data_IF_899718010354
#
_entry.id   IF_899718010354
#
_cell.length_a   1.000
_cell.length_b   1.000
_cell.length_c   1.000
_cell.angle_alpha   90.00
_cell.angle_beta   90.00
_cell.angle_gamma   90.00
#
_symmetry.space_group_name_H-M   'P 1'
#
loop_
_entity.id
_entity.type
_entity.pdbx_description
1 polymer ?
#
# COMPACT_ATOMS: atom_id res chain seq x y z
N UNK A 1 26.91 13.93 -23.31
CA UNK A 1 27.29 13.22 -22.10
C UNK A 1 25.96 12.57 -22.12
N UNK A 2 24.91 13.63 -21.70
CA UNK A 2 23.67 13.10 -21.11
C UNK A 2 22.49 13.21 -22.23
N UNK A 3 22.62 13.09 -23.38
CA UNK A 3 21.69 12.13 -24.38
C UNK A 3 22.10 10.82 -24.69
N UNK A 4 23.09 10.45 -24.18
CA UNK A 4 23.73 9.20 -24.39
C UNK A 4 23.43 7.78 -23.29
N UNK A 5 23.05 9.18 -21.61
CA UNK A 5 22.64 8.50 -20.75
C UNK A 5 20.94 8.06 -20.59
N UNK A 6 20.48 8.98 -21.21
CA UNK A 6 18.99 9.25 -21.62
C UNK A 6 18.50 8.11 -22.70
N UNK A 7 19.45 8.03 -23.81
CA UNK A 7 19.23 6.75 -24.66
C UNK A 7 19.49 5.14 -24.04
N UNK A 8 20.47 5.14 -23.03
CA UNK A 8 20.63 4.03 -22.68
C UNK A 8 19.78 3.05 -21.41
N UNK A 9 18.74 4.53 -20.93
CA UNK A 9 17.76 4.19 -20.30
C UNK A 9 16.78 3.77 -20.24
N UNK A 10 16.41 4.38 -21.72
CA UNK A 10 15.22 4.23 -22.63
C UNK A 10 15.51 2.74 -23.38
N UNK A 11 16.65 1.94 -23.53
CA UNK A 11 17.68 0.85 -24.28
C UNK A 11 16.99 -0.01 -23.28
N UNK A 12 17.36 0.29 -21.91
CA UNK A 12 17.10 -0.85 -20.55
C UNK A 12 15.56 -0.50 -20.44
N UNK A 13 15.10 0.12 -20.96
CA UNK A 13 13.28 -0.11 -21.08
C UNK A 13 12.68 -1.06 -21.77
N UNK A 14 13.13 -0.93 -22.90
CA UNK A 14 12.61 -1.51 -24.30
C UNK A 14 13.10 -3.22 -24.04
N UNK A 15 14.05 -3.03 -23.14
CA UNK A 15 14.84 -4.81 -22.77
C UNK A 15 14.10 -5.50 -22.49
N UNK A 16 13.25 -4.74 -21.07
CA UNK A 16 12.68 -5.17 -20.42
C UNK A 16 10.87 -5.37 -20.95
N UNK A 17 10.45 -5.32 -22.13
CA UNK A 17 9.48 -5.73 -22.86
C UNK A 17 9.24 -7.07 -23.25
N UNK A 18 10.34 -8.27 -22.87
CA UNK A 18 10.11 -9.20 -24.00
C UNK A 18 10.06 -10.27 -22.79
N UNK A 19 9.52 -11.36 -21.99
CA UNK A 19 9.32 -12.67 -21.95
C UNK A 19 7.91 -12.98 -21.94
N UNK A 20 7.73 -14.24 -22.91
CA UNK A 20 6.59 -14.94 -22.52
C UNK A 20 6.84 -16.12 -21.25
N UNK A 21 5.94 -16.02 -20.51
CA UNK A 21 5.24 -17.21 -19.72
C UNK A 21 3.58 -17.49 -19.33
N UNK A 22 3.71 -18.71 -19.14
CA UNK A 22 2.08 -19.17 -18.77
C UNK A 22 2.05 -19.37 -17.00
N UNK A 23 0.83 -19.38 -16.65
CA UNK A 23 -0.19 -19.03 -15.27
C UNK A 23 -0.33 -20.09 -14.36
N UNK A 24 -0.42 -19.71 -13.23
CA UNK A 24 -0.80 -20.54 -12.04
C UNK A 24 -1.23 -19.57 -11.05
N UNK A 25 -2.57 -19.85 -10.64
CA UNK A 25 -3.69 -19.42 -9.44
C UNK A 25 -3.31 -19.39 -8.47
N UNK A 26 -3.05 -18.79 -7.29
CA UNK A 26 -2.90 -18.70 -5.97
C UNK A 26 -4.15 -18.12 -5.28
N UNK A 27 -5.09 -18.49 -4.36
CA UNK A 27 -5.72 -17.82 -3.39
C UNK A 27 -5.55 -17.54 -2.10
N UNK A 28 -5.59 -15.78 -1.97
CA UNK A 28 -5.66 -15.35 -0.56
C UNK A 28 -6.66 -14.57 0.08
N UNK A 29 -6.66 -15.10 0.95
CA UNK A 29 -7.87 -14.62 2.05
C UNK A 29 -6.96 -13.71 2.77
N UNK A 30 -7.95 -13.07 2.82
CA UNK A 30 -7.28 -11.48 3.74
C UNK A 30 -6.22 -10.50 2.62
N UNK A 31 -6.44 -10.64 1.11
CA UNK A 31 -5.89 -9.67 0.59
C UNK A 31 -5.70 -8.59 1.05
N UNK A 32 -6.81 -7.81 1.37
CA UNK A 32 -7.08 -6.28 1.38
C UNK A 32 -6.06 -5.34 2.95
N UNK A 33 -5.95 -6.42 3.90
CA UNK A 33 -5.52 -6.43 4.97
C UNK A 33 -3.85 -6.08 4.66
N UNK A 34 -3.44 -6.69 3.79
CA UNK A 34 -2.00 -6.54 3.14
C UNK A 34 -1.80 -5.27 1.99
N UNK A 35 -3.21 -4.80 1.57
CA UNK A 35 -2.73 -3.76 0.54
C UNK A 35 -2.16 -2.51 0.74
N UNK A 36 -1.49 -2.44 -0.41
CA UNK A 36 -1.12 -1.06 0.02
C UNK A 36 -2.28 0.33 -0.81
N UNK A 37 -2.91 1.21 -0.31
CA UNK A 37 -3.50 2.19 -0.40
C UNK A 37 -2.91 3.57 -0.69
N UNK A 38 -3.13 3.87 -2.14
CA UNK A 38 -3.24 5.16 -2.40
C UNK A 38 -2.10 4.82 -3.93
N UNK A 39 -2.32 5.62 -5.14
CA UNK A 39 -1.26 5.77 -5.93
C UNK A 39 -0.26 5.83 -5.73
N UNK A 40 -0.23 6.91 -4.84
CA UNK A 40 1.50 7.24 -4.56
C UNK A 40 1.98 5.98 -3.96
N UNK A 41 1.95 5.41 -3.09
CA UNK A 41 2.12 3.85 -1.95
C UNK A 41 2.40 3.10 -3.39
N UNK A 42 1.29 2.70 -4.12
CA UNK A 42 1.43 1.98 -4.77
C UNK A 42 2.62 1.96 -6.33
N UNK A 43 2.91 3.05 -6.88
CA UNK A 43 3.83 3.97 -7.46
C UNK A 43 5.12 3.50 -7.15
N UNK A 44 5.37 3.94 -5.73
CA UNK A 44 6.61 2.99 -4.56
C UNK A 44 7.13 2.00 -4.65
N UNK A 45 6.17 0.74 -5.25
CA UNK A 45 6.20 -0.81 -4.93
C UNK A 45 5.98 -0.55 -3.41
N UNK A 46 5.32 0.05 -2.80
CA UNK A 46 5.09 -0.17 -1.11
C UNK A 46 6.38 0.31 -0.24
N UNK A 47 7.17 0.72 -0.72
CA UNK A 47 8.50 1.41 0.09
C UNK A 47 7.67 2.89 0.60
N UNK A 48 7.24 2.52 1.65
CA UNK A 48 6.06 3.67 2.34
C UNK A 48 6.26 4.04 3.82
N UNK A 49 7.11 2.75 4.27
CA UNK A 49 7.62 3.25 6.28
C UNK A 49 8.04 4.36 6.59
N UNK A 50 8.86 4.79 5.98
CA UNK A 50 9.85 6.07 6.21
C UNK A 50 9.62 7.10 5.18
N UNK A 51 8.93 7.10 4.03
CA UNK A 51 8.97 7.73 3.22
C UNK A 51 7.39 9.28 3.19
N UNK A 52 6.80 8.08 3.56
CA UNK A 52 5.47 8.61 3.74
C UNK A 52 4.80 9.41 5.09
N UNK A 53 4.48 10.98 5.00
CA UNK A 53 4.39 11.23 5.62
C UNK A 53 2.74 12.42 5.30
N UNK A 54 1.62 11.70 4.85
CA UNK A 54 0.28 12.48 4.98
C UNK A 54 -0.28 11.90 5.37
N UNK A 55 -1.67 12.19 5.18
CA UNK A 55 -3.04 11.52 5.47
C UNK A 55 -3.06 9.54 5.52
N UNK A 56 -2.02 8.92 4.22
CA UNK A 56 -2.15 7.77 3.74
C UNK A 56 -1.14 7.00 4.79
N UNK A 57 -0.54 8.01 5.42
CA UNK A 57 0.43 7.56 6.50
C UNK A 57 -0.04 6.38 7.73
N UNK A 58 -1.50 6.95 7.76
CA UNK A 58 -2.13 6.21 8.72
C UNK A 58 -2.03 4.40 8.50
N UNK A 59 -2.20 4.19 7.03
CA UNK A 59 -2.18 2.47 6.34
C UNK A 59 -0.80 2.00 6.71
N UNK A 60 0.19 2.67 6.33
CA UNK A 60 1.34 2.34 6.68
C UNK A 60 1.97 1.98 7.80
N UNK A 61 2.88 3.57 8.24
CA UNK A 61 3.58 3.75 9.72
C UNK A 61 2.57 5.57 9.96
N UNK A 62 1.50 5.26 11.24
CA UNK A 62 1.16 5.79 12.11
C UNK A 62 1.91 6.98 13.01
N UNK A 63 3.44 7.05 12.92
CA UNK A 63 4.05 8.26 13.24
C UNK A 63 4.12 9.10 11.75
N UNK A 64 4.28 8.84 10.65
CA UNK A 64 3.98 9.34 9.89
C UNK A 64 2.86 10.69 9.42
N UNK A 65 2.49 10.37 10.52
CA UNK A 65 0.55 11.45 10.28
C UNK A 65 1.53 12.80 11.26
N UNK A 66 2.82 12.63 11.57
CA UNK A 66 3.55 13.93 12.11
C UNK A 66 3.74 14.46 11.48
N UNK A 67 3.83 14.03 9.83
CA UNK A 67 4.18 14.88 8.73
C UNK A 67 3.08 16.31 8.05
N UNK A 68 1.78 15.50 8.83
CA UNK A 68 0.70 16.54 8.25
C UNK A 68 0.76 17.54 9.36
N UNK A 69 1.07 18.95 8.41
CA UNK A 69 0.60 20.06 9.18
C UNK A 69 -0.27 20.88 8.72
N UNK A 70 -1.30 20.51 8.18
CA UNK A 70 -2.83 20.82 7.60
C UNK A 70 -4.08 20.28 7.41
N UNK A 71 -5.15 20.50 7.58
CA UNK A 71 -6.00 19.17 7.31
C UNK A 71 -6.03 18.80 6.03
N UNK A 72 -6.45 17.35 5.73
CA UNK A 72 -5.84 16.35 4.57
C UNK A 72 -7.55 15.90 4.45
N UNK A 73 -7.75 15.29 3.17
CA UNK A 73 -8.76 14.44 2.77
C UNK A 73 -8.08 13.48 1.74
N UNK A 74 -8.16 12.19 2.01
CA UNK A 74 -7.87 11.29 0.56
C UNK A 74 -8.90 10.57 0.69
N UNK A 75 -8.63 10.11 -0.90
CA UNK A 75 -9.61 9.42 -1.60
C UNK A 75 -9.27 8.79 -2.43
N UNK A 76 -9.43 7.31 -2.53
CA UNK A 76 -8.64 6.52 -3.40
C UNK A 76 -9.79 5.45 -3.78
N UNK A 77 -9.42 5.19 -5.42
CA UNK A 77 -10.03 4.03 -5.65
C UNK A 77 -9.34 3.43 -6.97
N UNK A 78 -9.31 2.19 -7.12
CA UNK A 78 -8.64 1.22 -7.97
C UNK A 78 -9.42 -0.48 -8.26
N UNK A 79 -8.60 -1.27 -8.64
CA UNK A 79 -8.98 -2.64 -8.68
C UNK A 79 -8.11 -3.42 -8.53
N UNK A 80 -8.18 -4.38 -8.06
CA UNK A 80 -6.97 -5.58 -7.20
C UNK A 80 -6.98 -6.84 -8.42
N UNK A 81 -7.80 -6.47 -9.15
CA UNK A 81 -8.46 -7.54 -10.45
C UNK A 81 -9.12 -7.00 -11.07
N UNK A 82 -9.79 -7.60 -12.37
CA UNK A 82 -10.90 -6.64 -13.46
C UNK A 82 -12.24 -6.69 -12.63
N UNK A 83 -12.09 -7.65 -11.76
CA UNK A 83 -13.92 -7.48 -11.64
C UNK A 83 -14.14 -7.24 -9.92
N UNK A 84 -12.00 -6.46 -9.42
CA UNK A 84 -12.58 -6.29 -7.87
C UNK A 84 -12.66 -4.77 -7.67
N UNK A 85 -12.91 -4.24 -6.99
CA UNK A 85 -13.28 -2.89 -6.69
C UNK A 85 -12.67 -2.50 -5.42
N UNK A 86 -11.99 -1.47 -5.09
CA UNK A 86 -11.68 -1.42 -3.86
C UNK A 86 -11.70 0.33 -3.86
N UNK A 87 -11.89 0.75 -2.67
CA UNK A 87 -12.11 2.43 -2.61
C UNK A 87 -11.53 2.77 -0.79
N UNK A 88 -10.80 3.48 -1.24
CA UNK A 88 -10.47 4.70 0.23
C UNK A 88 -10.70 5.61 0.71
N UNK A 89 -11.38 6.27 1.82
CA UNK A 89 -11.20 7.60 2.33
C UNK A 89 -10.50 7.59 3.55
N UNK A 90 -9.66 8.63 3.80
CA UNK A 90 -8.75 9.15 5.02
C UNK A 90 -9.33 10.86 5.14
N UNK A 91 -9.22 11.01 6.37
CA UNK A 91 -9.15 12.77 7.29
C UNK A 91 -7.93 12.26 8.14
N UNK A 92 -7.09 13.47 8.54
CA UNK A 92 -6.11 13.90 8.97
C UNK A 92 -6.41 15.02 9.65
N UNK A 93 -6.32 15.54 11.03
CA UNK A 93 -6.64 16.83 11.50
C UNK A 93 -5.41 16.55 12.69
N UNK A 94 -4.19 17.97 11.91
CA UNK A 94 -3.50 18.40 13.03
C UNK A 94 -3.54 18.60 14.68
N UNK A 95 -3.56 18.08 15.68
CA UNK A 95 -4.10 18.42 16.80
C UNK A 95 -3.02 19.31 17.75
N UNK A 96 -3.27 19.87 18.15
CA UNK A 96 -1.81 20.87 18.82
C UNK A 96 -0.94 20.70 18.09
N UNK A 97 0.35 21.47 18.66
CA UNK A 97 1.82 21.72 18.22
C UNK A 97 2.37 20.41 17.41
N UNK A 98 1.63 19.78 18.01
CA UNK A 98 2.96 17.99 17.89
C UNK A 98 2.33 16.87 18.01
N UNK A 99 0.66 16.60 17.63
CA UNK A 99 0.41 15.67 17.23
C UNK A 99 -0.64 15.72 15.78
N UNK A 100 -1.29 14.62 15.76
CA UNK A 100 -1.74 14.25 14.11
C UNK A 100 -2.85 13.33 14.70
N UNK A 101 -4.55 13.50 14.53
CA UNK A 101 -5.23 13.01 14.66
C UNK A 101 -5.49 12.21 13.33
N UNK A 102 -6.15 10.79 13.02
CA UNK A 102 -6.70 10.49 11.79
C UNK A 102 -7.73 9.74 11.73
N UNK A 103 -8.47 9.45 10.47
CA UNK A 103 -9.68 8.47 10.63
C UNK A 103 -9.44 8.11 9.29
N UNK A 104 -10.06 6.61 8.76
CA UNK A 104 -10.27 5.97 7.42
C UNK A 104 -10.83 5.23 7.12
N UNK A 105 -11.60 4.91 6.49
CA UNK A 105 -12.51 3.85 5.58
C UNK A 105 -12.06 3.25 4.64
N UNK A 106 -11.82 1.95 4.44
CA UNK A 106 -11.76 1.22 3.17
C UNK A 106 -12.62 0.35 3.13
N UNK A 107 -12.77 -0.10 1.79
CA UNK A 107 -13.91 -1.39 1.50
C UNK A 107 -13.16 -1.70 0.52
N UNK A 108 -13.29 -3.19 -0.04
CA UNK A 108 -12.91 -4.09 -1.05
C UNK A 108 -14.34 -4.89 -1.63
N UNK A 109 -14.99 -5.17 -2.61
CA UNK A 109 -15.31 -6.34 -3.57
C UNK A 109 -14.35 -7.11 -4.25
N UNK A 110 -14.47 -8.59 -3.67
CA UNK A 110 -13.88 -9.31 -4.38
C UNK A 110 -15.07 -10.26 -4.97
N UNK A 111 -14.56 -10.80 -6.73
CA UNK A 111 -15.43 -11.70 -7.39
C UNK A 111 -14.57 -12.62 -7.55
N UNK A 112 -14.28 -13.55 -6.75
CA UNK A 112 -13.85 -14.96 -7.01
C UNK A 112 -14.41 -16.14 -7.85
N UNK A 113 -14.15 -16.49 -8.78
CA UNK A 113 -14.85 -18.05 -9.45
C UNK A 113 -14.67 -18.87 -8.83
N UNK A 114 -15.35 -20.37 -8.26
CA UNK A 114 -14.79 -21.14 -7.94
C UNK A 114 -15.46 -22.17 -8.87
N UNK A 115 -14.32 -23.59 -9.09
CA UNK A 115 -15.25 -24.76 -10.11
C UNK A 115 -14.76 -26.08 -9.02
N UNK A 116 -15.89 -26.50 -8.34
CA UNK A 116 -16.08 -27.72 -7.67
C UNK A 116 -16.44 -29.09 -8.10
N UNK A 117 -15.53 -29.94 -7.88
CA UNK A 117 -15.99 -31.00 -8.58
C UNK A 117 -17.11 -31.58 -7.95
N UNK A 118 -18.78 -32.12 -8.28
CA UNK A 118 -19.63 -32.93 -7.87
C UNK A 118 -19.65 -33.85 -8.55
N UNK A 119 -20.07 -35.14 -7.83
CA UNK A 119 -20.54 -36.25 -8.20
C UNK A 119 -22.24 -36.65 -9.09
N UNK A 120 -21.98 -36.55 -10.47
CA UNK A 120 -23.62 -36.84 -10.27
C UNK A 120 -24.38 -37.75 -10.36
N UNK A 121 -25.33 -37.32 -10.53
CA UNK A 121 -26.45 -38.95 -10.53
C UNK A 121 -25.71 -40.01 -11.85
N UNK A 122 -24.95 -39.89 -12.77
CA UNK A 122 -24.64 -40.17 -13.68
C UNK A 122 -23.42 -41.11 -13.63
N UNK A 123 -23.20 -41.12 -12.03
CA UNK A 123 -21.49 -41.63 -12.04
C UNK A 123 -20.66 -40.89 -12.18
N UNK A 124 -20.73 -40.17 -13.12
CA UNK A 124 -19.76 -38.99 -14.03
C UNK A 124 -19.28 -37.49 -12.53
N UNK A 125 -17.78 -37.26 -12.85
CA UNK A 125 -17.58 -35.98 -12.34
C UNK A 125 -17.99 -34.83 -12.99
N UNK A 126 -19.19 -33.66 -12.63
CA UNK A 126 -19.35 -32.78 -13.13
C UNK A 126 -18.60 -31.58 -12.46
N UNK A 127 -18.58 -30.50 -12.98
CA UNK A 127 -17.83 -29.12 -12.59
C UNK A 127 -19.08 -28.04 -12.65
N UNK A 128 -19.64 -27.82 -11.00
CA UNK A 128 -20.56 -26.88 -10.48
C UNK A 128 -19.05 -25.29 -10.85
N UNK A 129 -19.92 -24.22 -10.67
CA UNK A 129 -18.96 -23.05 -10.94
C UNK A 129 -20.00 -22.16 -9.92
N UNK A 130 -19.08 -21.82 -8.69
CA UNK A 130 -19.82 -20.70 -7.75
C UNK A 130 -19.18 -19.41 -7.90
N UNK A 131 -19.89 -18.21 -7.69
CA UNK A 131 -19.35 -16.91 -7.43
C UNK A 131 -18.93 -16.60 -6.16
N UNK A 132 -17.52 -16.81 -5.48
CA UNK A 132 -17.80 -16.34 -4.23
C UNK A 132 -17.52 -14.24 -4.55
N UNK A 133 -18.74 -13.77 -3.99
CA UNK A 133 -18.79 -12.78 -3.66
C UNK A 133 -18.46 -12.30 -2.16
N UNK A 134 -16.87 -11.99 -1.83
CA UNK A 134 -16.54 -11.64 -0.30
C UNK A 134 -16.19 -9.40 -0.12
N UNK A 135 -17.32 -9.24 0.51
CA UNK A 135 -17.12 -7.77 0.86
C UNK A 135 -16.54 -7.41 1.91
N UNK A 136 -15.13 -6.38 2.34
CA UNK A 136 -14.17 -6.48 3.20
C UNK A 136 -14.28 -5.18 3.80
N UNK A 137 -14.51 -4.66 4.92
CA UNK A 137 -14.24 -3.36 5.16
C UNK A 137 -13.33 -3.07 6.20
N UNK A 138 -13.08 -2.13 6.73
CA UNK A 138 -12.05 -1.78 7.60
C UNK A 138 -12.54 -0.46 7.90
N UNK A 139 -12.67 0.07 8.99
CA UNK A 139 -12.53 1.10 9.64
C UNK A 139 -11.32 1.17 11.06
N UNK A 140 -10.57 2.71 10.42
CA UNK A 140 -9.39 3.08 11.25
C UNK A 140 -9.22 4.01 11.66
N UNK A 141 -9.03 4.37 12.94
CA UNK A 141 -8.23 5.53 13.56
C UNK A 141 -7.12 5.52 14.09
N UNK A 142 -6.67 6.82 14.24
CA UNK A 142 -4.98 6.42 14.93
C UNK A 142 -4.67 8.13 14.77
N UNK A 143 -3.14 7.99 15.57
CA UNK A 143 -2.58 9.39 15.96
C UNK A 143 -0.66 9.14 15.79
N UNK A 144 -0.43 10.57 15.48
CA UNK A 144 1.42 10.28 15.46
C UNK A 144 1.20 11.32 15.99
N UNK A 145 2.36 11.21 17.51
CA UNK A 145 2.95 12.30 18.09
C UNK A 145 4.61 12.35 17.43
N UNK A 146 4.79 14.07 17.38
CA UNK A 146 6.41 14.36 17.86
C UNK A 146 6.67 14.03 19.39
N UNK A 147 7.55 13.40 19.70
CA UNK A 147 8.10 13.31 21.12
C UNK A 147 9.42 13.58 21.56
N UNK A 148 10.40 13.57 20.39
CA UNK A 148 11.63 14.28 20.31
C UNK A 148 12.23 15.22 19.39
N UNK A 149 13.63 15.67 19.42
CA UNK A 149 14.13 16.22 18.20
C UNK A 149 14.07 15.09 16.97
N UNK A 150 13.17 14.91 16.26
CA UNK A 150 13.10 14.66 14.99
C UNK A 150 12.73 13.12 15.00
N UNK A 151 12.00 12.75 16.32
CA UNK A 151 11.39 11.81 16.84
C UNK A 151 10.26 11.33 17.13
N UNK A 152 9.52 10.77 16.46
CA UNK A 152 7.65 10.55 16.54
C UNK A 152 7.29 9.18 16.58
N UNK A 153 6.26 9.08 17.09
CA UNK A 153 5.44 7.62 17.23
C UNK A 153 4.27 7.72 17.14
N UNK A 154 3.43 6.47 16.93
CA UNK A 154 2.49 6.78 16.17
C UNK A 154 1.48 4.94 16.88
N UNK A 155 0.56 5.04 16.78
CA UNK A 155 -0.53 4.51 16.82
C UNK A 155 -2.33 4.22 16.07
N UNK A 156 -2.43 3.03 15.89
CA UNK A 156 -3.49 3.10 15.29
C UNK A 156 -4.60 2.18 15.61
N UNK A 157 -5.68 1.79 15.34
CA UNK A 157 -6.56 0.73 16.10
C UNK A 157 -7.97 0.30 14.56
N UNK A 158 -7.84 -0.90 14.08
CA UNK A 158 -8.81 -1.27 13.03
C UNK A 158 -9.26 -1.84 13.34
N UNK A 159 -10.82 -2.05 12.93
CA UNK A 159 -12.06 -2.34 12.83
C UNK A 159 -11.76 -3.71 11.46
N UNK A 160 -12.33 -4.30 11.22
CA UNK A 160 -12.57 -5.21 9.87
C UNK A 160 -13.96 -6.10 10.06
N UNK A 161 -14.17 -5.98 9.16
CA UNK A 161 -16.12 -6.91 8.87
C UNK A 161 -15.85 -7.35 7.19
N UNK A 162 -15.92 -8.59 7.88
CA UNK A 162 -15.95 -9.20 5.76
C UNK A 162 -17.28 -10.06 5.96
N UNK A 163 -17.86 -9.90 4.83
CA UNK A 163 -19.11 -10.85 4.69
C UNK A 163 -18.78 -11.23 3.24
N UNK A 164 -19.27 -12.59 3.03
CA UNK A 164 -19.12 -13.49 1.94
C UNK A 164 -20.71 -14.06 1.69
N UNK A 165 -20.57 -14.72 0.61
CA UNK A 165 -21.55 -15.61 -0.02
C UNK A 165 -21.68 -16.65 0.71
N UNK A 166 -22.92 -17.24 0.77
CA UNK A 166 -23.31 -19.02 1.84
C UNK A 166 -22.57 -19.86 0.65
N UNK A 167 -22.16 -20.93 0.97
CA UNK A 167 -21.46 -21.51 2.59
C UNK A 167 -20.57 -20.53 2.85
N UNK A 168 -19.59 -19.50 2.11
CA UNK A 168 -18.57 -19.03 3.21
C UNK A 168 -18.69 -18.45 4.41
N UNK A 169 -17.98 -18.43 4.97
CA UNK A 169 -17.89 -17.90 6.37
C UNK A 169 -17.42 -16.20 6.49
N UNK A 170 -18.83 -15.41 7.42
CA UNK A 170 -18.15 -14.16 7.84
C UNK A 170 -17.14 -14.08 9.06
N UNK A 171 -16.64 -12.81 9.15
CA UNK A 171 -15.69 -12.62 10.29
C UNK A 171 -15.40 -11.37 10.56
N UNK A 172 -14.88 -10.88 11.65
CA UNK A 172 -15.16 -9.85 12.26
C UNK A 172 -14.12 -9.20 13.17
N UNK A 173 -12.88 -8.41 13.48
CA UNK A 173 -12.00 -8.54 14.43
C UNK A 173 -11.76 -6.75 14.91
N UNK A 174 -11.02 -6.89 16.03
CA UNK A 174 -10.14 -5.42 16.24
C UNK A 174 -8.48 -5.96 15.95
N UNK A 175 -7.83 -5.15 15.31
CA UNK A 175 -6.59 -4.80 15.57
C UNK A 175 -5.72 -3.89 15.71
N UNK A 176 -4.10 -3.83 15.86
CA UNK A 176 -4.14 -2.02 15.77
C UNK A 176 -2.42 -2.23 15.10
N UNK A 177 -1.73 -0.99 14.40
CA UNK A 177 -0.26 -0.98 14.65
C UNK A 177 0.14 0.13 15.36
N UNK A 178 1.62 0.05 15.66
CA UNK A 178 2.33 0.70 16.18
C UNK A 178 3.20 1.53 15.38
N UNK A 179 3.95 2.68 15.46
CA UNK A 179 5.25 2.80 14.32
C UNK A 179 5.88 4.07 15.30
N UNK A 180 7.19 4.10 14.48
CA UNK A 180 8.13 4.89 15.46
C UNK A 180 9.04 5.35 14.18
N UNK A 181 9.32 6.95 13.88
CA UNK A 181 10.08 8.09 12.73
C UNK A 181 10.97 8.89 13.55
N UNK A 182 12.12 8.22 12.68
CA UNK A 182 13.45 9.29 13.04
C UNK A 182 13.05 10.23 11.84
N UNK A 183 13.24 11.58 11.63
CA UNK A 183 13.08 12.24 10.76
C UNK A 183 14.52 13.22 11.65
N UNK A 184 15.49 13.20 10.47
CA UNK A 184 16.92 13.90 10.32
C UNK A 184 17.25 14.83 8.97
N UNK A 185 16.29 16.47 9.55
CA UNK A 185 15.79 16.92 8.42
C UNK A 185 16.66 17.56 7.97
N UNK A 186 18.32 17.79 8.35
CA UNK A 186 19.61 18.40 8.18
C UNK A 186 20.24 17.71 7.23
N UNK A 187 20.07 16.34 7.12
CA UNK A 187 20.18 14.98 6.72
C UNK A 187 19.52 14.60 5.17
N UNK A 188 18.22 15.29 4.94
CA UNK A 188 17.12 14.99 4.23
C UNK A 188 16.90 13.35 4.52
N UNK A 189 16.77 12.47 5.70
CA UNK A 189 16.91 11.20 5.81
C UNK A 189 15.73 11.21 6.96
N UNK A 190 15.50 9.79 6.72
CA UNK A 190 14.24 9.59 7.48
C UNK A 190 14.62 7.72 7.66
N UNK A 191 14.67 7.41 9.09
CA UNK A 191 14.19 5.85 9.43
C UNK A 191 13.21 5.56 10.42
N UNK A 192 12.38 4.85 9.73
CA UNK A 192 11.15 4.34 10.29
C UNK A 192 10.73 2.73 10.76
N UNK A 193 9.90 2.27 11.25
CA UNK A 193 9.97 1.10 11.73
C UNK A 193 8.06 1.26 12.32
N UNK A 194 7.55 -0.03 11.56
CA UNK A 194 6.28 0.04 12.41
C UNK A 194 5.78 -1.52 12.30
N UNK A 195 5.38 -2.09 13.57
CA UNK A 195 4.45 -3.18 13.85
C UNK A 195 2.93 -2.96 13.32
N UNK A 196 2.09 -4.27 12.28
CA UNK A 196 1.05 -3.77 12.19
C UNK A 196 0.08 -5.31 12.50
N UNK A 197 -0.82 -4.76 12.61
CA UNK A 197 -2.24 -6.04 12.91
C UNK A 197 -1.83 -6.75 14.23
N UNK A 198 -1.46 -5.86 15.51
CA UNK A 198 -1.36 -6.12 17.04
C UNK A 198 -2.61 -6.94 17.23
N UNK A 199 -2.64 -7.99 17.61
CA UNK A 199 -4.36 -8.46 18.51
C UNK A 199 -5.02 -8.75 17.39
N UNK A 200 -4.90 -8.83 16.20
CA UNK A 200 -6.02 -9.21 15.05
C UNK A 200 -6.48 -10.97 15.10
N UNK A 201 -7.18 -11.11 15.77
CA UNK A 201 -7.82 -12.46 15.81
C UNK A 201 -9.30 -12.04 15.48
N UNK A 202 -9.46 -12.41 14.19
CA UNK A 202 -10.60 -12.51 13.39
C UNK A 202 -12.27 -13.66 13.91
N UNK A 203 -13.02 -13.26 14.60
CA UNK A 203 -14.17 -13.66 15.17
C UNK A 203 -14.64 -14.33 14.12
N UNK A 204 -15.24 -15.71 13.99
CA UNK A 204 -16.06 -16.31 12.80
C UNK A 204 -15.97 -17.63 12.53
N UNK A 205 -16.79 -18.39 11.16
CA UNK A 205 -16.91 -19.64 11.51
C UNK A 205 -16.00 -20.28 11.27
N UNK A 206 -14.40 -20.11 11.12
CA UNK A 206 -13.35 -20.21 11.03
C UNK A 206 -11.92 -19.75 11.84
N UNK A 207 -12.42 -18.70 12.58
CA UNK A 207 -11.12 -17.49 13.82
C UNK A 207 -9.93 -17.69 13.08
N UNK A 208 -9.97 -16.93 11.72
CA UNK A 208 -8.51 -17.17 11.00
C UNK A 208 -7.67 -15.63 11.66
N UNK A 209 -6.81 -16.20 11.83
CA UNK A 209 -5.43 -15.47 12.68
C UNK A 209 -4.98 -13.83 11.44
N UNK A 210 -5.00 -12.94 12.11
CA UNK A 210 -4.27 -11.55 11.23
C UNK A 210 -3.09 -12.22 11.39
N UNK A 211 -1.86 -12.56 10.40
CA UNK A 211 -0.37 -12.15 10.40
C UNK A 211 0.21 -11.31 10.89
N UNK A 212 1.05 -11.32 11.88
CA UNK A 212 1.82 -9.77 12.60
C UNK A 212 2.90 -9.81 11.26
N UNK A 213 3.03 -8.58 11.11
CA UNK A 213 3.76 -7.51 10.15
C UNK A 213 4.57 -6.86 10.31
N UNK A 214 6.02 -6.67 10.24
CA UNK A 214 7.10 -5.83 10.69
C UNK A 214 7.62 -5.22 9.86
N UNK A 215 7.46 -4.04 9.68
CA UNK A 215 8.17 -3.21 8.79
C UNK A 215 9.34 -2.34 8.92
N UNK A 216 10.71 -2.45 8.48
CA UNK A 216 11.48 -1.48 8.77
C UNK A 216 12.08 -0.51 7.46
N UNK A 217 12.13 0.89 7.50
CA UNK A 217 12.23 1.64 6.01
C UNK A 217 13.29 3.09 6.13
N UNK A 218 14.00 3.36 5.47
CA UNK A 218 15.15 4.39 5.05
C UNK A 218 14.17 5.19 3.85
N UNK A 219 14.38 6.21 4.11
CA UNK A 219 14.49 7.19 2.80
C UNK A 219 15.12 8.36 3.02
N UNK A 220 15.68 8.82 1.60
CA UNK A 220 16.51 10.08 1.16
C UNK A 220 15.64 11.25 0.31
N UNK A 221 15.86 11.77 0.82
CA UNK A 221 15.34 13.79 -0.01
C UNK A 221 16.40 14.01 -0.29
N UNK A 222 16.35 14.52 -1.64
CA UNK A 222 16.84 15.95 -2.06
C UNK A 222 16.54 16.57 -2.67
N UNK A 223 17.11 17.80 -2.63
CA UNK A 223 16.47 19.13 -3.78
C UNK A 223 18.07 18.63 -4.68
N UNK A 224 17.06 18.47 -6.13
CA UNK A 224 18.16 18.64 -7.58
C UNK A 224 18.55 20.00 -8.22
N UNK A 225 17.37 20.95 -7.82
CA UNK A 225 17.63 22.19 -8.40
C UNK A 225 16.74 22.84 -7.37
N UNK A 226 16.49 24.25 -7.57
CA UNK A 226 15.57 25.04 -6.85
C UNK A 226 14.24 24.30 -7.22
N UNK A 227 13.62 24.35 -7.91
CA UNK A 227 12.01 23.57 -7.93
C UNK A 227 12.03 22.00 -8.55
N UNK A 228 13.15 21.20 -7.94
CA UNK A 228 13.51 19.89 -8.23
C UNK A 228 13.69 19.06 -8.03
N UNK A 229 12.74 18.31 -6.67
CA UNK A 229 13.62 17.30 -5.72
C UNK A 229 12.87 15.85 -6.21
N UNK A 230 14.02 14.88 -5.83
CA UNK A 230 13.69 13.32 -5.42
C UNK A 230 14.00 13.14 -4.17
N UNK A 231 12.80 11.75 -3.81
CA UNK A 231 13.28 11.20 -2.87
C UNK A 231 13.86 9.57 -3.68
N UNK A 232 14.17 8.71 -2.37
CA UNK A 232 14.18 7.44 -2.90
C UNK A 232 13.76 6.61 -1.60
N UNK A 233 13.63 5.38 -1.42
CA UNK A 233 13.09 4.93 0.09
C UNK A 233 13.21 3.23 -0.03
N UNK A 234 13.70 2.66 0.74
CA UNK A 234 14.03 1.09 0.71
C UNK A 234 13.36 0.53 2.36
N UNK A 235 12.79 -0.46 2.25
CA UNK A 235 12.18 -1.37 3.23
C UNK A 235 12.00 -2.51 3.13
N UNK A 236 12.63 -3.21 4.45
CA UNK A 236 12.03 -4.56 4.56
C UNK A 236 11.15 -4.80 5.40
N UNK A 237 10.44 -5.83 4.91
CA UNK A 237 8.91 -6.15 5.88
C UNK A 237 9.10 -7.61 6.01
N UNK A 238 8.78 -7.89 7.01
CA UNK A 238 8.55 -9.36 7.54
C UNK A 238 7.42 -9.75 7.84
N UNK A 239 6.66 -10.65 7.45
CA UNK A 239 5.25 -10.70 7.45
C UNK A 239 5.22 -12.13 8.53
N UNK A 240 4.73 -12.54 9.47
CA UNK A 240 3.84 -14.05 10.37
C UNK A 240 3.64 -14.69 8.94
N UNK A 241 3.59 -16.25 8.67
CA UNK A 241 4.22 -17.31 7.79
C UNK A 241 4.32 -16.72 6.02
N UNK A 242 5.30 -15.39 5.88
CA UNK A 242 5.78 -15.27 4.69
C UNK A 242 7.47 -14.88 5.11
N UNK A 243 8.46 -14.55 4.30
CA UNK A 243 9.51 -14.66 4.86
C UNK A 243 9.67 -13.02 4.22
N UNK A 244 10.81 -12.72 4.34
CA UNK A 244 11.43 -11.22 4.49
C UNK A 244 11.36 -10.71 2.54
N UNK A 245 10.89 -9.26 3.02
CA UNK A 245 10.65 -9.38 0.97
C UNK A 245 10.99 -7.33 1.56
N UNK A 246 11.66 -7.42 0.48
CA UNK A 246 12.33 -5.99 0.14
C UNK A 246 12.09 -5.30 -1.13
N UNK A 247 11.69 -4.04 -0.84
CA UNK A 247 10.66 -2.82 -1.35
C UNK A 247 11.72 -1.93 -1.60
N UNK A 248 11.86 -1.39 -2.70
CA UNK A 248 12.26 -0.01 -3.12
C UNK A 248 11.68 0.97 -4.30
N UNK A 249 11.86 2.40 -3.81
CA UNK A 249 10.93 3.13 -4.27
C UNK A 249 11.68 4.85 -4.97
N UNK A 250 11.28 5.05 -5.71
CA UNK A 250 11.50 6.39 -6.28
C UNK A 250 11.16 7.31 -6.81
N UNK A 251 10.72 8.75 -5.82
CA UNK A 251 9.82 9.64 -6.17
C UNK A 251 10.37 10.70 -6.37
N UNK A 252 10.35 11.75 -8.14
CA UNK A 252 11.04 12.88 -8.76
C UNK A 252 9.85 14.05 -8.65
N UNK A 253 9.90 14.98 -8.67
CA UNK A 253 9.22 16.39 -8.49
C UNK A 253 9.89 17.06 -9.56
N UNK A 254 9.47 18.06 -10.60
CA UNK A 254 9.35 19.26 -11.23
C UNK A 254 8.25 19.94 -10.47
N UNK A 255 9.39 21.18 -10.13
CA UNK A 255 8.35 22.40 -9.92
C UNK A 255 7.26 22.49 -8.78
N UNK A 256 7.28 21.09 -8.39
CA UNK A 256 5.95 20.68 -7.47
C UNK A 256 4.64 20.78 -8.16
N UNK A 257 4.51 20.70 -9.29
CA UNK A 257 3.50 20.77 -10.32
C UNK A 257 3.46 18.73 -10.79
N UNK A 258 4.39 18.12 -10.87
CA UNK A 258 4.80 16.97 -11.66
C UNK A 258 5.19 15.95 -11.30
N UNK A 259 4.59 15.19 -10.54
CA UNK A 259 5.58 13.52 -9.73
C UNK A 259 5.76 12.93 -10.64
N UNK A 260 7.17 12.06 -10.69
CA UNK A 260 7.01 11.02 -11.30
C UNK A 260 7.41 10.02 -10.28
N UNK A 261 7.05 8.54 -10.63
CA UNK A 261 7.49 7.46 -9.75
C UNK A 261 7.77 6.08 -9.95
N UNK A 262 8.74 5.30 -9.51
CA UNK A 262 9.08 3.85 -9.92
C UNK A 262 8.88 3.52 -8.15
N UNK A 263 8.71 2.41 -8.93
CA UNK A 263 8.74 1.31 -7.95
C UNK A 263 9.27 -0.38 -7.96
N UNK A 264 9.23 -1.11 -7.16
CA UNK A 264 9.98 -2.37 -7.49
C UNK A 264 9.48 -3.05 -5.73
N UNK A 265 8.55 -4.02 -5.98
CA UNK A 265 7.48 -4.56 -4.27
C UNK A 265 7.98 -5.85 -4.18
N UNK A 266 9.66 -6.11 -4.46
CA UNK A 266 10.19 -6.93 -4.47
C UNK A 266 10.67 -8.68 -4.67
N UNK A 267 11.69 -9.31 -4.16
CA UNK A 267 12.33 -10.58 -4.14
C UNK A 267 11.73 -10.90 -2.90
N UNK A 268 10.92 -11.62 -2.71
CA UNK A 268 10.14 -12.86 -1.31
C UNK A 268 10.97 -14.28 -1.59
N UNK A 269 11.68 -14.49 -0.83
CA UNK A 269 12.61 -15.97 -0.91
C UNK A 269 11.93 -17.09 0.02
N UNK A 270 10.61 -17.49 -0.85
CA UNK A 270 9.88 -18.11 -0.12
C UNK A 270 10.42 -19.44 0.82
N UNK A 271 10.12 -20.00 1.79
CA UNK A 271 10.69 -21.04 2.56
C UNK A 271 10.48 -22.10 1.98
N UNK A 272 9.53 -22.17 1.23
CA UNK A 272 9.43 -23.15 -0.15
C UNK A 272 10.33 -23.68 -1.31
N UNK A 273 11.35 -22.43 -1.34
CA UNK A 273 12.26 -22.73 -2.48
C UNK A 273 11.91 -21.72 -3.37
N UNK A 274 10.68 -21.42 -3.92
CA UNK A 274 10.52 -20.61 -4.99
C UNK A 274 11.04 -18.93 -4.98
N UNK A 275 11.73 -18.30 -5.39
CA UNK A 275 11.70 -17.32 -5.31
C UNK A 275 11.01 -16.23 -5.93
N UNK A 276 10.04 -15.04 -5.47
CA UNK A 276 9.09 -14.33 -6.03
C UNK A 276 10.00 -13.41 -6.53
N UNK A 277 9.84 -13.51 -7.76
CA UNK A 277 10.30 -12.05 -8.87
C UNK A 277 9.67 -11.08 -8.54
N UNK A 278 9.89 -10.06 -8.09
CA UNK A 278 8.94 -8.69 -7.87
C UNK A 278 8.64 -8.23 -8.80
N UNK A 279 7.76 -7.28 -8.65
CA UNK A 279 7.48 -6.35 -9.91
C UNK A 279 7.85 -4.81 -9.86
N UNK A 280 8.00 -4.06 -10.99
CA UNK A 280 7.95 -2.91 -11.26
C UNK A 280 6.91 -2.17 -11.45
N UNK A 281 6.67 -1.07 -10.81
CA UNK A 281 5.30 -0.12 -10.78
C UNK A 281 5.76 1.28 -10.67
N UNK A 282 4.66 2.02 -11.77
CA UNK A 282 4.45 2.89 -12.23
C UNK A 282 3.82 4.04 -11.56
N UNK A 283 4.28 5.52 -11.16
CA UNK A 283 3.24 6.65 -10.64
C UNK A 283 3.06 7.84 -11.77
N UNK A 284 2.22 8.25 -11.72
CA UNK A 284 2.52 9.90 -12.14
C UNK A 284 1.41 10.66 -10.93
N UNK A 285 2.03 11.96 -10.94
CA UNK A 285 1.11 13.00 -10.08
C UNK A 285 0.78 14.24 -10.83
N UNK A 286 0.02 15.09 -10.43
CA UNK A 286 -0.27 16.17 -10.91
C UNK A 286 -0.65 17.02 -9.64
N UNK A 287 0.41 18.02 -9.29
CA UNK A 287 -0.55 18.82 -7.88
C UNK A 287 -0.96 19.85 -8.74
N UNK A 288 -2.07 20.43 -8.37
CA UNK A 288 -2.58 21.90 -8.66
C UNK A 288 -2.93 22.24 -7.26
N UNK A 289 -2.96 23.61 -7.03
CA UNK A 289 -3.03 24.35 -5.76
C UNK A 289 -2.74 23.63 -4.24
N UNK A 290 -3.97 22.95 -3.88
CA UNK A 290 -4.03 22.45 -2.64
C UNK A 290 -4.81 20.85 -3.21
N UNK A 291 -4.72 20.57 -4.39
CA UNK A 291 -5.17 19.23 -4.42
C UNK A 291 -4.21 18.32 -5.15
N UNK A 292 -3.75 17.04 -5.07
CA UNK A 292 -3.14 16.42 -5.61
C UNK A 292 -3.54 15.05 -5.81
N UNK A 293 -3.43 14.68 -7.36
CA UNK A 293 -3.70 13.79 -8.04
C UNK A 293 -2.76 12.75 -8.50
N UNK A 294 -3.03 11.52 -7.90
CA UNK A 294 -2.18 10.27 -8.16
C UNK A 294 -2.89 9.34 -9.39
N UNK A 295 -1.94 8.73 -9.87
CA UNK A 295 -2.18 7.54 -10.97
C UNK A 295 -1.20 6.83 -10.86
N UNK A 296 -1.41 5.51 -10.61
CA UNK A 296 -0.43 4.14 -10.40
C UNK A 296 -0.74 2.88 -11.46
N UNK A 297 0.31 2.49 -12.26
CA UNK A 297 -0.04 1.53 -13.08
C UNK A 297 1.02 0.04 -12.54
N UNK A 298 0.32 -1.02 -12.02
CA UNK A 298 0.78 -2.20 -12.08
C UNK A 298 0.76 -3.32 -13.16
N UNK A 299 2.25 -3.49 -13.27
CA UNK A 299 1.83 -4.20 -15.06
C UNK A 299 1.39 -5.41 -14.57
N UNK A 300 0.86 -6.54 -15.25
CA UNK A 300 0.02 -7.86 -15.37
C UNK A 300 1.35 -8.61 -14.92
N UNK A 301 1.15 -9.59 -13.86
CA UNK A 301 1.79 -10.21 -13.46
C UNK A 301 1.92 -12.07 -14.16
N UNK A 302 2.98 -12.95 -14.56
CA UNK A 302 2.68 -13.99 -15.36
C UNK A 302 1.75 -15.12 -14.00
N UNK A 303 0.37 -14.69 -14.37
CA UNK A 303 -0.33 -16.02 -14.44
C UNK A 303 -1.52 -15.04 -13.51
N UNK A 304 -1.63 -14.34 -12.46
CA UNK A 304 -2.38 -13.01 -11.84
C UNK A 304 -3.07 -12.14 -12.81
N UNK A 305 -4.35 -12.51 -13.30
CA UNK A 305 -5.16 -11.36 -14.33
C UNK A 305 -4.97 -9.78 -14.11
N UNK A 306 -4.54 -9.54 -15.12
CA UNK A 306 -4.76 -7.81 -15.28
C UNK A 306 -4.04 -7.03 -15.01
N UNK A 307 -3.34 -6.43 -15.47
CA UNK A 307 -3.08 -4.64 -15.07
C UNK A 307 -3.81 -3.95 -13.78
N UNK A 308 -2.98 -3.62 -12.65
CA UNK A 308 -4.32 -2.84 -11.89
C UNK A 308 -3.44 -1.32 -12.13
N UNK A 309 -5.04 -0.71 -11.84
CA UNK A 309 -4.51 0.87 -12.37
C UNK A 309 -5.52 1.61 -10.62
N UNK A 310 -5.05 2.47 -10.57
CA UNK A 310 -5.16 3.50 -9.25
C UNK A 310 -5.03 4.45 -9.12
N UNK A 311 -6.43 5.15 -8.39
CA UNK A 311 -6.12 6.84 -8.52
C UNK A 311 -6.61 7.20 -7.67
N UNK A 312 -5.43 8.04 -7.01
CA UNK A 312 -6.14 8.95 -5.91
C UNK A 312 -6.27 10.12 -5.90
N UNK A 313 -6.82 10.68 -5.06
CA UNK A 313 -7.05 12.18 -4.61
C UNK A 313 -6.63 12.69 -3.49
N UNK A 314 -5.57 13.24 -3.27
CA UNK A 314 -5.47 13.99 -1.75
C UNK A 314 -5.94 15.48 -2.13
N UNK A 315 -6.62 15.90 -0.75
CA UNK A 315 -7.11 17.89 -0.66
C UNK A 315 -6.19 18.31 0.33
N UNK A 316 -5.31 19.25 0.25
CA UNK A 316 -5.57 20.21 1.80
C UNK A 316 -6.17 21.37 1.68
N UNK A 317 -6.35 21.60 3.14
CA UNK A 317 -7.18 22.78 3.66
C UNK A 317 -6.97 23.38 5.21
N UNK A 318 -7.49 24.47 5.30
CA UNK A 318 -7.70 25.57 6.46
C UNK A 318 -6.06 25.86 6.91
N UNK A 319 -6.10 26.52 8.04
CA UNK A 319 -4.60 26.76 8.43
C UNK A 319 -3.92 25.72 8.72
N UNK A 320 -3.01 25.57 9.08
CA UNK A 320 -1.88 24.51 9.43
C UNK A 320 -1.77 25.22 10.69
N UNK A 321 -0.94 23.82 11.33
CA UNK A 321 -0.60 23.88 13.14
C UNK A 321 -0.04 25.09 13.25
N UNK A 322 -1.25 25.73 13.91
CA UNK A 322 -1.16 26.84 14.90
C UNK A 322 0.44 26.54 15.57
N UNK A 323 1.16 27.65 15.28
CA UNK A 323 2.40 27.80 15.57
C UNK A 323 2.29 28.26 17.04
#
# INVERSE_FOLDING_TARGET
MQIKILLFFLLMLLLLVSLPSTAADSYRPAAFIFEEIGARSTGLGGATTALLDDVTSLYSNPAGLTGVDQYQTFFDLGNTHSRDLFGSFALAIPFQRRTTVAIAYSGLKLDDRYSIPVLGNDNNYHTKQYIKSEMQDIAEIGFGRIIGRGLSIGASARYTKTASTDPFANYDGLFGNIGIRYNSAVKGMVFAATVKNLGGKLKGSADPDIPISVSAGFSFGKLLSSINYANFAVEGIATEKHDLAVRAGAEYWWANYLGLRLGYDGLAREKTGNSYGGTFRGGISVNFREMLIDLAAVPARNGLRNSRLEASIRMVFGEGRRR
#
